data_IF_691829346738
#
_entry.id   IF_691829346738
#
_cell.length_a   1.000
_cell.length_b   1.000
_cell.length_c   1.000
_cell.angle_alpha   90.00
_cell.angle_beta   90.00
_cell.angle_gamma   90.00
#
_symmetry.space_group_name_H-M   'P 1'
#
loop_
_entity.id
_entity.type
_entity.pdbx_description
1 polymer ?
#
# COMPACT_ATOMS: atom_id res chain seq x y z
N UNK A 1 7.76 -0.15 -8.97
CA UNK A 1 7.78 -1.27 -8.91
C UNK A 1 7.81 -1.56 -10.70
N UNK A 2 8.24 -2.25 -10.97
CA UNK A 2 7.95 -2.92 -12.56
C UNK A 2 6.39 -3.37 -12.66
N UNK A 3 5.60 -2.54 -13.53
CA UNK A 3 3.83 -3.34 -13.41
C UNK A 3 3.67 -4.48 -13.93
N UNK A 4 2.75 -5.57 -12.76
CA UNK A 4 3.11 -7.40 -12.81
C UNK A 4 2.08 -7.42 -13.74
N UNK A 5 2.20 -8.09 -15.00
CA UNK A 5 1.36 -8.60 -15.66
C UNK A 5 1.15 -10.11 -15.99
N UNK A 6 1.30 -10.30 -14.96
CA UNK A 6 0.88 -12.19 -14.80
C UNK A 6 -0.78 -12.65 -14.50
N UNK A 7 -1.34 -11.36 -13.81
CA UNK A 7 -2.65 -11.53 -14.45
C UNK A 7 -3.28 -10.21 -13.70
N UNK A 8 -4.87 -10.15 -14.15
CA UNK A 8 -5.34 -8.71 -14.19
C UNK A 8 -5.32 -8.24 -13.15
N UNK A 9 -5.04 -8.96 -11.49
CA UNK A 9 -5.89 -8.51 -10.53
C UNK A 9 -3.56 -7.87 -10.03
N UNK A 10 -3.31 -8.52 -10.32
CA UNK A 10 -1.48 -8.08 -10.75
C UNK A 10 -1.36 -6.69 -11.21
N UNK A 11 -1.83 -6.62 -12.41
CA UNK A 11 -1.98 -5.79 -13.32
C UNK A 11 -2.61 -4.61 -12.44
N UNK A 12 -3.85 -4.47 -11.97
CA UNK A 12 -4.33 -3.11 -11.49
C UNK A 12 -3.62 -2.78 -10.19
N UNK A 13 -3.38 -3.70 -9.31
CA UNK A 13 -2.79 -3.83 -7.95
C UNK A 13 -1.65 -3.30 -7.91
N UNK A 14 -0.52 -3.53 -9.28
CA UNK A 14 0.95 -2.62 -8.76
C UNK A 14 0.57 -1.24 -9.58
N UNK A 15 -0.23 -1.20 -10.88
CA UNK A 15 -0.53 0.25 -11.22
C UNK A 15 -1.48 0.79 -10.80
N UNK A 16 -2.20 0.86 -9.24
CA UNK A 16 -2.50 1.57 -8.30
C UNK A 16 -1.80 1.64 -7.46
N UNK A 17 -0.66 1.09 -7.20
CA UNK A 17 0.28 1.21 -6.12
C UNK A 17 1.62 2.27 -6.37
N UNK A 18 1.79 1.40 -7.58
CA UNK A 18 2.40 2.52 -8.36
C UNK A 18 2.21 3.95 -8.39
N UNK A 19 0.70 4.16 -9.12
CA UNK A 19 -0.10 5.66 -9.09
C UNK A 19 0.50 6.01 -7.62
N UNK A 20 0.03 5.36 -6.86
CA UNK A 20 -0.17 6.17 -5.36
C UNK A 20 1.11 6.54 -5.11
N UNK A 21 2.06 6.01 -4.97
CA UNK A 21 3.48 6.17 -4.77
C UNK A 21 3.40 7.17 -6.02
N UNK A 22 3.63 7.82 -7.13
CA UNK A 22 3.81 9.10 -8.03
C UNK A 22 3.05 10.11 -6.57
N UNK A 23 1.87 9.93 -6.46
CA UNK A 23 1.13 10.66 -5.70
C UNK A 23 1.70 11.35 -4.84
N UNK A 24 2.50 10.69 -4.05
CA UNK A 24 3.06 11.01 -3.30
C UNK A 24 2.41 10.06 -1.67
N UNK A 25 2.36 9.08 -1.85
CA UNK A 25 1.80 8.28 -0.33
C UNK A 25 2.96 7.61 0.17
N UNK A 26 3.40 7.79 1.27
CA UNK A 26 4.46 7.43 1.80
C UNK A 26 3.96 6.21 2.57
N UNK A 27 2.99 6.02 3.07
CA UNK A 27 2.82 4.80 3.88
C UNK A 27 1.64 4.01 3.53
N UNK A 28 1.16 3.01 3.64
CA UNK A 28 -0.10 2.07 3.76
C UNK A 28 0.31 1.21 4.59
N UNK A 29 -1.05 1.36 5.53
CA UNK A 29 -1.68 0.44 6.48
C UNK A 29 -2.38 -0.77 5.81
N UNK A 30 -2.19 -1.88 5.90
CA UNK A 30 -2.51 -3.09 5.39
C UNK A 30 -2.83 -4.29 6.59
N UNK A 31 -4.19 -4.69 6.20
CA UNK A 31 -4.94 -5.55 7.10
C UNK A 31 -5.45 -6.96 6.23
N UNK A 32 -5.04 -8.28 7.10
CA UNK A 32 -4.73 -9.32 6.42
C UNK A 32 -6.15 -9.46 5.54
N UNK A 33 -6.23 -10.41 4.32
CA UNK A 33 -7.52 -10.60 3.74
C UNK A 33 -7.00 -11.34 2.20
N UNK A 34 -7.34 -12.49 1.76
CA UNK A 34 -6.83 -13.54 0.69
C UNK A 34 -8.03 -12.55 -0.64
N UNK A 35 -9.04 -11.76 -0.29
CA UNK A 35 -8.88 -10.69 -1.50
C UNK A 35 -8.29 -9.69 -1.67
N UNK A 36 -7.53 -8.64 -0.68
CA UNK A 36 -6.78 -7.89 -0.73
C UNK A 36 -5.09 -8.42 -1.37
N UNK A 37 -4.92 -9.63 -0.98
CA UNK A 37 -3.33 -10.38 -1.95
C UNK A 37 -2.99 -9.57 -2.88
N UNK A 38 -3.43 -9.02 -3.81
CA UNK A 38 -2.85 -8.49 -4.80
C UNK A 38 -2.43 -7.29 -4.75
N UNK A 39 -3.01 -6.24 -3.40
CA UNK A 39 -2.41 -5.10 -3.18
C UNK A 39 -1.39 -4.84 -2.27
N UNK A 40 -1.46 -6.10 -1.30
CA UNK A 40 -0.56 -6.73 -0.14
C UNK A 40 0.82 -6.94 -0.93
N UNK A 41 0.78 -7.60 -1.99
CA UNK A 41 1.78 -7.98 -2.80
C UNK A 41 2.70 -7.09 -3.37
N UNK A 42 1.75 -6.12 -3.68
CA UNK A 42 1.90 -4.50 -4.67
C UNK A 42 3.19 -3.58 -4.07
N UNK A 43 2.40 -3.54 -2.44
CA UNK A 43 3.00 -2.43 -1.52
C UNK A 43 4.20 -3.39 -1.16
N UNK A 44 4.25 -4.71 -0.84
CA UNK A 44 5.55 -4.97 -0.23
C UNK A 44 6.62 -5.24 -0.77
N UNK A 45 6.54 -5.12 -2.43
CA UNK A 45 7.64 -5.58 -3.19
C UNK A 45 8.01 -4.10 -3.66
N UNK A 46 8.07 -3.10 -2.84
CA UNK A 46 8.32 -1.95 -3.69
C UNK A 46 9.69 -1.71 -3.46
N UNK A 47 10.84 -1.37 -4.00
CA UNK A 47 12.01 -1.29 -4.07
C UNK A 47 12.73 0.16 -3.14
N UNK A 48 13.55 -0.33 -2.24
CA UNK A 48 14.03 0.51 -1.10
C UNK A 48 13.85 2.53 -1.47
N UNK A 49 14.39 2.95 -2.47
CA UNK A 49 14.09 4.53 -2.64
C UNK A 49 12.96 4.61 -2.84
N UNK A 50 12.57 5.68 -2.38
CA UNK A 50 11.23 6.06 -2.16
C UNK A 50 10.21 5.40 -2.33
N UNK A 51 10.14 4.22 -1.61
CA UNK A 51 9.28 3.14 -1.60
C UNK A 51 7.93 3.63 -0.50
N UNK A 52 6.83 3.23 -0.85
CA UNK A 52 5.55 3.19 -0.15
C UNK A 52 6.10 2.05 1.16
N UNK A 53 6.32 2.71 2.12
CA UNK A 53 6.53 1.28 3.36
C UNK A 53 4.84 1.05 4.23
N UNK A 54 4.93 -0.25 3.67
CA UNK A 54 3.70 -1.36 4.50
C UNK A 54 3.77 -1.73 5.19
N UNK A 55 2.80 -1.03 6.27
CA UNK A 55 2.91 -1.64 7.81
C UNK A 55 1.60 -2.47 8.07
N UNK A 56 1.84 -3.44 8.05
CA UNK A 56 0.29 -4.87 8.35
C UNK A 56 -0.08 -4.48 9.79
N UNK A 57 -1.48 -4.45 9.88
CA UNK A 57 -2.22 -4.31 11.40
C UNK A 57 -3.36 -5.61 11.19
N UNK A 58 -3.16 -5.89 12.26
CA UNK A 58 -4.56 -6.70 12.24
C UNK A 58 -5.89 -6.32 12.04
N UNK A 59 -6.11 -5.29 13.37
CA UNK A 59 -7.64 -5.37 13.60
C UNK A 59 -7.98 -3.78 12.39
N UNK A 60 -9.20 -3.72 11.88
CA UNK A 60 -9.18 -2.98 10.25
C UNK A 60 -9.78 -1.54 11.45
N UNK A 61 -10.18 -1.42 12.44
CA UNK A 61 -10.22 -0.15 13.06
C UNK A 61 -9.47 0.37 13.94
N UNK A 62 -8.54 -0.58 13.98
CA UNK A 62 -7.50 0.48 14.66
C UNK A 62 -6.19 0.85 13.90
N UNK A 63 -6.53 -0.16 12.17
CA UNK A 63 -5.37 0.15 10.89
C UNK A 63 -6.45 1.56 10.82
N UNK A 64 -7.56 1.63 10.75
CA UNK A 64 -8.22 3.08 10.24
C UNK A 64 -7.57 4.36 10.98
N UNK A 65 -7.58 4.32 12.35
CA UNK A 65 -7.19 5.27 13.31
C UNK A 65 -5.33 5.52 13.46
N UNK A 66 -4.72 4.29 13.24
CA UNK A 66 -3.21 4.51 13.12
C UNK A 66 -3.27 5.38 11.61
N UNK A 67 -3.91 4.98 10.60
CA UNK A 67 -3.64 5.72 9.17
C UNK A 67 -3.47 7.19 9.50
N UNK A 68 -4.58 7.63 9.70
CA UNK A 68 -5.45 8.79 10.69
C UNK A 68 -4.35 9.26 11.20
N UNK A 69 -3.59 8.76 12.13
CA UNK A 69 -2.49 9.19 13.33
C UNK A 69 -1.30 9.51 12.68
N UNK A 70 -1.05 8.79 11.39
CA UNK A 70 -0.02 9.24 10.58
C UNK A 70 -0.37 10.17 9.63
N UNK A 71 -1.00 10.43 8.58
CA UNK A 71 -1.72 10.95 8.17
C UNK A 71 -1.58 12.95 9.02
N UNK A 72 -1.99 12.57 10.15
CA UNK A 72 -2.21 14.02 10.55
C UNK A 72 -1.20 14.36 11.59
N UNK A 73 -0.16 13.80 11.26
CA UNK A 73 1.13 14.12 12.26
C UNK A 73 2.13 14.40 10.82
N UNK A 74 2.28 13.97 9.99
CA UNK A 74 3.22 13.89 8.40
C UNK A 74 2.91 14.83 7.73
N UNK A 75 1.37 15.24 7.64
CA UNK A 75 0.78 15.94 6.22
C UNK A 75 0.68 15.57 5.36
N UNK A 76 1.18 14.33 4.92
CA UNK A 76 1.19 13.60 3.77
C UNK A 76 -0.40 12.27 3.91
N UNK A 77 -0.68 12.05 2.62
CA UNK A 77 -1.66 10.97 2.26
C UNK A 77 -1.26 9.55 2.85
#
# INVERSE_FOLDING_TARGET
MPIDFRNINTVWASILAETLKRLGLTTAIICPGSRSTPLTVAFAQQNQIDAVEAIPVLDERSAAFFALGIARATGYP
#
